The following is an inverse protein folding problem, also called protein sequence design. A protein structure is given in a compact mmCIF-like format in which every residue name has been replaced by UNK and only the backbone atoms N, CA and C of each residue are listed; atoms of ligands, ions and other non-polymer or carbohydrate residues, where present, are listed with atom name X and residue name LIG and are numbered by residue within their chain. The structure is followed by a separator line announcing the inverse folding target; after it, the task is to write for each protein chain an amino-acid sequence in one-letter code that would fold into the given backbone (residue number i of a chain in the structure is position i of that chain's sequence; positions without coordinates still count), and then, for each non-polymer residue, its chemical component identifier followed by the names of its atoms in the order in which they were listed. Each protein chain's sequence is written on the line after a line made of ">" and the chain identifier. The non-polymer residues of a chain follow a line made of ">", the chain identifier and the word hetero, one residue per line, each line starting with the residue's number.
data_IF_960469743477
#
_entry.id   IF_960469743477
#
_cell.length_a   1.000
_cell.length_b   1.000
_cell.length_c   1.000
_cell.angle_alpha   90.00
_cell.angle_beta   90.00
_cell.angle_gamma   90.00
#
_symmetry.space_group_name_H-M   'P 1'
#
loop_
_entity.id
_entity.type
_entity.pdbx_description
1 polymer ?
#
# COMPACT_ATOMS: atom_id res chain seq x y z
N UNK A 1 -9.68 9.00 15.25
CA UNK A 1 -8.70 8.24 14.36
C UNK A 1 -9.08 6.47 14.70
N UNK A 2 -9.60 5.76 14.02
CA UNK A 2 -10.29 4.28 14.27
C UNK A 2 -8.96 3.50 14.30
N UNK A 3 -9.01 2.95 15.22
CA UNK A 3 -7.83 1.73 15.39
C UNK A 3 -7.63 1.05 14.33
N UNK A 4 -9.09 0.74 13.81
CA UNK A 4 -8.74 -0.33 12.54
C UNK A 4 -8.18 -0.09 11.48
N UNK A 5 -8.81 1.25 11.22
CA UNK A 5 -7.84 1.90 9.84
C UNK A 5 -6.28 1.84 9.72
N UNK A 6 -5.49 2.79 10.64
CA UNK A 6 -4.22 2.73 10.92
C UNK A 6 -3.58 0.98 11.22
N UNK A 7 -4.60 -0.21 12.08
CA UNK A 7 -3.92 -1.20 11.77
C UNK A 7 -4.04 -1.82 10.18
N UNK A 8 -5.21 -1.56 9.82
CA UNK A 8 -5.38 -1.85 8.52
C UNK A 8 -3.79 -1.39 7.39
N UNK A 9 -3.59 -0.22 7.51
CA UNK A 9 -2.89 0.75 6.86
C UNK A 9 -1.19 0.16 7.11
N UNK A 10 -0.89 -0.54 8.29
CA UNK A 10 0.30 -1.35 9.10
C UNK A 10 0.32 -2.25 8.27
N UNK A 11 -0.70 -3.46 8.37
CA UNK A 11 -0.86 -4.72 7.11
C UNK A 11 -0.86 -4.31 5.43
N UNK A 12 -1.18 -3.62 5.39
CA UNK A 12 -0.78 -2.79 3.77
C UNK A 12 0.28 -3.01 3.45
N UNK A 13 1.21 -2.03 4.49
CA UNK A 13 2.66 -1.75 4.28
C UNK A 13 3.66 -3.14 4.14
N UNK A 14 3.02 -3.65 5.01
CA UNK A 14 3.76 -5.27 5.31
C UNK A 14 3.40 -6.25 4.80
N UNK A 15 2.39 -6.18 3.81
CA UNK A 15 2.05 -7.18 2.63
C UNK A 15 2.90 -6.31 1.43
N UNK A 16 2.67 -5.19 1.06
CA UNK A 16 3.82 -4.26 0.19
C UNK A 16 5.46 -4.88 0.38
N UNK A 17 5.85 -4.57 1.69
CA UNK A 17 6.92 -5.21 1.72
C UNK A 17 7.98 -6.83 1.42
N UNK A 18 7.05 -7.16 1.68
CA UNK A 18 6.34 -9.10 1.38
C UNK A 18 6.22 -8.97 0.01
N UNK A 19 5.39 -8.30 -0.79
CA UNK A 19 5.37 -8.45 -2.14
C UNK A 19 7.05 -7.81 -2.94
N UNK A 20 7.48 -6.83 -2.01
CA UNK A 20 9.02 -6.56 -2.79
C UNK A 20 10.01 -7.24 -2.96
N UNK A 21 9.81 -7.99 -1.57
CA UNK A 21 11.02 -9.09 -1.19
C UNK A 21 10.77 -10.51 -2.31
N UNK A 22 9.45 -11.03 -2.96
CA UNK A 22 9.15 -11.91 -3.74
C UNK A 22 9.26 -10.92 -4.83
N UNK A 23 9.40 -9.92 -5.55
CA UNK A 23 9.71 -9.55 -6.73
C UNK A 23 11.47 -9.36 -6.50
N UNK A 24 12.28 -9.08 -5.53
CA UNK A 24 13.45 -9.39 -5.96
C UNK A 24 13.84 -10.27 -5.91
N UNK A 25 13.33 -11.43 -4.98
CA UNK A 25 13.48 -12.76 -5.33
C UNK A 25 13.69 -13.28 -6.88
N UNK A 26 12.13 -12.77 -7.29
CA UNK A 26 12.14 -13.34 -8.64
C UNK A 26 13.27 -12.68 -9.73
N UNK A 27 13.57 -11.36 -9.56
CA UNK A 27 14.52 -10.83 -10.47
C UNK A 27 16.00 -11.11 -10.17
N UNK A 28 15.81 -11.82 -8.76
CA UNK A 28 17.29 -12.35 -9.06
C UNK A 28 18.01 -14.20 -9.42
N UNK A 29 16.47 -14.97 -9.50
CA UNK A 29 16.36 -16.23 -9.70
C UNK A 29 15.77 -16.00 -11.59
N UNK A 30 15.95 -14.62 -12.22
CA UNK A 30 15.83 -14.65 -13.23
C UNK A 30 14.59 -15.08 -13.93
N UNK A 31 13.42 -15.03 -12.69
CA UNK A 31 12.36 -15.97 -13.48
C UNK A 31 11.74 -14.96 -14.85
N UNK A 32 11.00 -15.76 -15.13
CA UNK A 32 9.98 -15.07 -16.52
C UNK A 32 9.92 -13.34 -16.42
N UNK A 33 9.91 -13.19 -17.47
CA UNK A 33 9.98 -11.55 -17.57
C UNK A 33 8.16 -11.24 -16.96
N UNK A 34 7.59 -12.61 -17.64
CA UNK A 34 6.28 -12.10 -17.22
C UNK A 34 5.22 -12.03 -15.96
N UNK A 35 6.31 -13.29 -15.03
CA UNK A 35 6.16 -13.26 -13.62
C UNK A 35 6.09 -12.18 -12.85
N UNK A 36 7.41 -11.08 -13.41
CA UNK A 36 7.96 -10.16 -12.72
C UNK A 36 7.76 -9.33 -12.91
N UNK A 37 6.63 -8.76 -14.18
CA UNK A 37 5.86 -7.77 -14.26
C UNK A 37 4.69 -8.15 -14.05
N UNK A 38 4.13 -9.32 -13.66
CA UNK A 38 2.72 -9.40 -12.75
C UNK A 38 2.66 -9.18 -11.16
N UNK A 39 4.22 -9.14 -10.80
CA UNK A 39 4.40 -8.76 -9.33
C UNK A 39 4.99 -7.33 -9.45
N UNK A 40 5.23 -6.49 -10.16
CA UNK A 40 5.51 -5.05 -10.53
C UNK A 40 4.19 -4.44 -10.56
N UNK A 41 2.92 -5.17 -11.28
CA UNK A 41 2.14 -4.73 -11.24
C UNK A 41 1.26 -4.57 -9.97
N UNK A 42 1.62 -5.54 -9.12
CA UNK A 42 0.44 -5.98 -7.91
C UNK A 42 1.48 -4.91 -6.81
N UNK A 43 2.85 -4.74 -7.28
CA UNK A 43 3.40 -3.86 -6.46
C UNK A 43 2.41 -2.35 -6.78
N UNK A 44 2.30 -2.15 -7.98
CA UNK A 44 2.00 -0.71 -8.26
C UNK A 44 0.79 -0.99 -7.71
N UNK A 45 -0.50 -1.05 -7.57
CA UNK A 45 -2.08 -1.92 -7.13
C UNK A 45 -1.91 -1.88 -5.57
N UNK A 46 -1.15 -2.16 -4.93
CA UNK A 46 -0.67 -2.13 -3.46
C UNK A 46 -0.20 -0.76 -2.91
N UNK A 47 0.30 -0.24 -3.90
CA UNK A 47 1.33 1.15 -3.69
C UNK A 47 -0.13 2.21 -3.67
N UNK A 48 -0.91 2.15 -4.39
CA UNK A 48 -2.08 2.77 -4.53
C UNK A 48 -3.10 2.57 -3.50
N UNK A 49 -3.43 1.77 -2.99
CA UNK A 49 -4.16 1.49 -2.35
C UNK A 49 -3.98 2.13 -0.78
N UNK A 50 -2.22 1.85 -0.38
CA UNK A 50 -1.42 2.30 0.30
C UNK A 50 -1.76 3.77 0.92
N UNK A 51 -1.33 4.39 -0.84
CA UNK A 51 -1.96 6.07 -0.93
C UNK A 51 -3.36 6.45 -0.79
N UNK A 52 -4.29 5.59 -1.20
CA UNK A 52 -5.60 5.84 -0.87
C UNK A 52 -6.37 5.67 0.42
N UNK A 53 -5.71 4.76 1.68
CA UNK A 53 -6.04 4.44 3.09
C UNK A 53 -5.08 5.65 3.59
N UNK A 54 -3.88 6.03 3.48
CA UNK A 54 -3.32 7.24 3.67
C UNK A 54 -3.91 8.56 3.43
N UNK A 55 -4.51 8.44 2.39
CA UNK A 55 -5.55 10.14 1.90
C UNK A 55 -6.13 10.00 2.91
N UNK A 56 -7.19 8.96 3.37
CA UNK A 56 -8.12 8.84 4.10
C UNK A 56 -7.91 9.20 5.34
N UNK A 57 -6.98 8.29 6.03
CA UNK A 57 -6.39 8.76 7.31
C UNK A 57 -6.10 10.25 7.43
N UNK A 58 -5.95 10.57 6.24
CA UNK A 58 -5.28 11.90 6.22
C UNK A 58 -6.30 13.37 6.10
N UNK A 59 -6.99 13.00 5.39
CA UNK A 59 -8.45 13.50 4.80
C UNK A 59 -9.54 13.80 5.89
N UNK A 60 -9.67 12.47 6.95
CA UNK A 60 -10.39 12.67 7.94
C UNK A 60 -9.84 14.17 9.28
N UNK A 61 -8.67 14.34 9.01
CA UNK A 61 -8.41 15.78 9.47
C UNK A 61 -8.33 16.63 9.26
N UNK A 62 -8.96 16.84 7.93
CA UNK A 62 -9.38 18.39 6.95
C UNK A 62 -10.90 18.55 6.97
N UNK A 63 -11.18 17.38 7.23
CA UNK A 63 -12.75 17.78 7.52
C UNK A 63 -13.47 17.88 8.65
N UNK A 64 -12.65 17.55 9.78
CA UNK A 64 -12.97 17.66 11.04
C UNK A 64 -12.84 19.70 11.15
N UNK A 65 -11.77 20.10 10.31
CA UNK A 65 -11.40 21.77 10.41
C UNK A 65 -12.69 22.62 9.71
N UNK A 66 -13.15 22.34 9.31
CA UNK A 66 -14.66 22.96 8.45
C UNK A 66 -15.86 23.31 8.95
N UNK A 67 -15.99 22.43 10.33
CA UNK A 67 -17.53 22.70 11.11
C UNK A 67 -17.09 23.25 12.37
N UNK A 68 -16.23 24.42 12.67
CA UNK A 68 -16.31 25.17 13.25
C UNK A 68 -16.93 26.85 12.88
N UNK A 69 -18.29 26.66 12.74
CA UNK A 69 -18.71 28.05 12.23
C UNK A 69 -20.02 28.57 13.44
#
# INVERSE_FOLDING_TARGET
>A
MDYSQKEHYEKLQDEYKKLMSEYEELAENKADSNEVNKKLDELTEKHEEINQEFSKITDDKKENNHKIN
#
